data_IF_984559022715
#
_entry.id   IF_984559022715
#
_cell.length_a   1.000
_cell.length_b   1.000
_cell.length_c   1.000
_cell.angle_alpha   90.00
_cell.angle_beta   90.00
_cell.angle_gamma   90.00
#
_symmetry.space_group_name_H-M   'P 1'
#
loop_
_entity.id
_entity.type
_entity.pdbx_description
1 polymer ?
#
# COMPACT_ATOMS: atom_id res chain seq x y z
N UNK A 1 1.09 -1.77 -0.61
CA UNK A 1 0.34 -0.86 0.09
C UNK A 1 0.67 -0.22 1.50
N UNK A 2 1.46 0.44 1.93
CA UNK A 2 2.03 0.75 2.93
C UNK A 2 1.15 -0.16 4.30
N UNK A 3 0.03 0.08 4.51
CA UNK A 3 -0.32 -0.36 5.40
C UNK A 3 -0.55 -1.60 5.63
N UNK A 4 -0.68 -2.54 4.66
CA UNK A 4 -0.24 -4.10 4.90
C UNK A 4 1.07 -4.21 5.30
N UNK A 5 1.65 -3.41 5.19
CA UNK A 5 3.31 -3.52 5.85
C UNK A 5 2.83 -3.86 7.55
N UNK A 6 2.53 -2.71 8.26
CA UNK A 6 2.32 -2.75 9.56
C UNK A 6 1.53 -4.21 10.07
N UNK A 7 0.19 -4.12 9.09
CA UNK A 7 -0.65 -5.43 9.28
C UNK A 7 0.07 -6.37 9.53
N UNK A 8 0.71 -7.06 8.34
CA UNK A 8 1.89 -7.94 8.27
C UNK A 8 2.75 -8.21 9.63
N UNK A 9 3.29 -7.01 9.94
CA UNK A 9 4.25 -7.07 11.00
C UNK A 9 3.74 -7.15 12.77
N UNK A 10 2.18 -6.80 12.34
CA UNK A 10 1.20 -7.31 13.52
C UNK A 10 0.71 -8.60 13.75
N UNK A 11 0.32 -9.47 12.28
CA UNK A 11 -0.17 -10.82 12.44
C UNK A 11 0.77 -11.88 12.48
N UNK A 12 2.12 -11.37 12.32
CA UNK A 12 3.10 -12.64 12.37
C UNK A 12 3.10 -12.70 14.35
N UNK A 13 3.13 -11.63 15.03
CA UNK A 13 2.59 -11.33 16.54
C UNK A 13 1.54 -12.28 16.63
N UNK A 14 0.90 -12.90 16.06
CA UNK A 14 -0.51 -13.43 16.57
C UNK A 14 -0.25 -14.80 17.29
N UNK A 15 0.80 -15.56 16.39
CA UNK A 15 1.28 -16.56 17.08
C UNK A 15 2.02 -17.07 18.07
N UNK A 16 1.74 -17.50 18.71
CA UNK A 16 2.53 -17.82 20.10
C UNK A 16 3.92 -18.09 19.32
N UNK A 17 5.15 -17.59 19.83
CA UNK A 17 6.22 -18.43 19.40
C UNK A 17 6.95 -18.01 20.68
N UNK A 18 8.10 -19.46 21.24
CA UNK A 18 9.04 -19.19 22.09
C UNK A 18 10.46 -18.58 21.48
N UNK A 19 10.03 -16.77 22.11
CA UNK A 19 11.79 -15.83 21.70
C UNK A 19 12.49 -16.15 22.22
N UNK A 20 12.40 -16.99 23.28
CA UNK A 20 13.80 -17.64 24.02
C UNK A 20 14.73 -18.18 22.79
N UNK A 21 13.58 -19.00 22.56
CA UNK A 21 14.99 -20.04 21.27
C UNK A 21 15.13 -19.96 20.15
N UNK A 22 16.59 -19.70 19.80
CA UNK A 22 16.45 -19.01 18.16
C UNK A 22 16.05 -20.42 16.92
N UNK A 23 16.12 -21.24 17.60
CA UNK A 23 15.59 -21.91 16.19
C UNK A 23 14.13 -22.20 16.21
N UNK A 24 13.48 -21.63 17.04
CA UNK A 24 11.66 -21.29 17.15
C UNK A 24 11.68 -20.31 16.35
N UNK A 25 12.59 -19.09 16.65
CA UNK A 25 12.29 -18.08 15.45
C UNK A 25 12.67 -18.22 14.34
N UNK A 26 13.88 -18.94 14.12
CA UNK A 26 14.04 -19.33 12.83
C UNK A 26 12.92 -19.99 11.88
N UNK A 27 12.47 -21.38 12.78
CA UNK A 27 11.40 -22.13 12.26
C UNK A 27 9.53 -21.05 11.93
N UNK A 28 10.04 -19.66 12.83
CA UNK A 28 8.95 -19.41 12.60
C UNK A 28 9.09 -18.67 11.15
N UNK A 29 10.13 -17.91 11.07
CA UNK A 29 10.25 -16.84 10.10
C UNK A 29 10.54 -17.25 8.37
N UNK A 30 10.47 -19.16 8.47
CA UNK A 30 10.61 -19.79 7.27
C UNK A 30 9.36 -19.97 7.50
N UNK A 31 8.55 -20.21 8.19
CA UNK A 31 6.87 -20.37 7.53
C UNK A 31 6.20 -19.19 7.30
N UNK A 32 6.65 -17.99 8.07
CA UNK A 32 6.02 -16.90 7.46
C UNK A 32 6.70 -16.26 6.23
N UNK A 33 7.46 -17.18 6.24
CA UNK A 33 8.10 -16.80 4.44
C UNK A 33 7.33 -17.21 3.36
N UNK A 34 7.44 -18.75 3.49
CA UNK A 34 6.13 -19.65 2.78
C UNK A 34 4.92 -18.63 2.74
N UNK A 35 4.00 -18.43 3.68
CA UNK A 35 2.84 -17.98 3.94
C UNK A 35 2.93 -16.99 3.10
N UNK A 36 3.68 -15.99 3.07
CA UNK A 36 4.03 -14.39 2.46
C UNK A 36 4.12 -14.83 0.88
N UNK A 37 5.06 -15.89 0.70
CA UNK A 37 5.71 -15.65 -0.74
C UNK A 37 4.30 -16.49 -1.54
N UNK A 38 3.79 -17.41 -0.83
CA UNK A 38 2.82 -18.33 -1.82
C UNK A 38 1.07 -17.16 -1.85
N UNK A 39 1.16 -15.81 -1.27
CA UNK A 39 -0.15 -15.03 -0.97
C UNK A 39 0.28 -14.24 -1.99
N UNK A 40 1.47 -13.75 -2.35
CA UNK A 40 1.58 -13.06 -3.13
C UNK A 40 2.14 -13.79 -4.74
N UNK A 41 2.64 -14.89 -4.56
CA UNK A 41 2.24 -15.84 -6.28
C UNK A 41 0.88 -15.79 -6.33
N UNK A 42 -0.07 -16.07 -5.30
CA UNK A 42 -1.58 -16.24 -6.04
C UNK A 42 -2.45 -15.38 -6.42
N UNK A 43 -1.73 -13.70 -5.70
CA UNK A 43 -2.30 -12.53 -6.07
C UNK A 43 -1.51 -12.03 -7.41
N UNK A 44 -0.36 -12.65 -7.70
CA UNK A 44 0.79 -12.36 -9.14
C UNK A 44 -0.15 -13.17 -10.32
N UNK A 45 -0.59 -14.00 -10.00
CA UNK A 45 -1.38 -15.13 -10.93
C UNK A 45 -2.70 -14.20 -11.21
N UNK A 46 -3.46 -13.93 -10.45
CA UNK A 46 -5.02 -13.13 -10.27
C UNK A 46 -4.51 -11.90 -11.15
N UNK A 47 -3.43 -10.75 -11.11
CA UNK A 47 -3.08 -10.06 -11.61
C UNK A 47 -2.78 -10.44 -13.14
N UNK A 48 -2.26 -11.07 -13.41
CA UNK A 48 -1.96 -11.19 -14.81
C UNK A 48 -2.74 -12.07 -15.45
N UNK A 49 -3.97 -13.06 -14.72
CA UNK A 49 -5.04 -13.37 -15.35
C UNK A 49 -5.55 -12.21 -15.88
N UNK A 50 -6.40 -11.25 -14.98
CA UNK A 50 -7.08 -10.11 -15.23
C UNK A 50 -6.08 -9.31 -16.05
N UNK A 51 -5.09 -9.03 -15.70
CA UNK A 51 -4.37 -7.83 -17.02
C UNK A 51 -4.85 -8.69 -18.38
N UNK A 52 -4.41 -9.78 -18.67
CA UNK A 52 -4.60 -10.70 -19.77
C UNK A 52 -5.52 -10.64 -20.31
N UNK A 53 -6.74 -10.59 -20.07
CA UNK A 53 -7.74 -10.75 -20.11
C UNK A 53 -8.62 -9.66 -20.95
N UNK A 54 -8.07 -8.50 -19.86
CA UNK A 54 -8.41 -7.34 -20.30
C UNK A 54 -7.68 -7.06 -22.10
N UNK A 55 -6.71 -7.16 -21.86
CA UNK A 55 -5.83 -6.95 -22.89
C UNK A 55 -6.07 -7.63 -24.23
N UNK A 56 -6.46 -8.97 -24.05
CA UNK A 56 -7.41 -10.02 -25.15
C UNK A 56 -7.99 -9.23 -25.59
N UNK A 57 -9.29 -9.06 -24.55
CA UNK A 57 -10.56 -8.05 -24.93
C UNK A 57 -10.38 -6.71 -25.40
N UNK A 58 -9.23 -5.73 -25.64
CA UNK A 58 -9.24 -4.30 -25.93
C UNK A 58 -8.17 -3.95 -26.16
N UNK A 59 -7.06 -4.26 -26.20
CA UNK A 59 -6.05 -3.81 -26.84
C UNK A 59 -6.40 -3.24 -28.30
N UNK A 60 -5.84 -2.29 -28.51
CA UNK A 60 -6.44 -1.66 -29.74
C UNK A 60 -8.10 -1.40 -30.11
N UNK A 61 -8.54 -1.08 -29.24
CA UNK A 61 -10.12 -0.63 -30.14
C UNK A 61 -10.62 0.34 -29.20
N UNK A 62 -11.31 1.35 -29.78
CA UNK A 62 -11.70 2.67 -29.39
C UNK A 62 -12.78 2.54 -27.76
N UNK A 63 -13.02 1.48 -27.16
CA UNK A 63 -13.60 1.26 -26.07
C UNK A 63 -12.64 1.10 -24.55
N UNK A 64 -11.14 0.86 -25.09
CA UNK A 64 -10.29 0.57 -24.38
C UNK A 64 -10.35 1.65 -23.33
N UNK A 65 -10.05 3.03 -23.53
CA UNK A 65 -10.17 4.12 -23.30
C UNK A 65 -11.25 4.33 -21.57
N UNK A 66 -12.65 3.88 -22.21
CA UNK A 66 -13.52 3.82 -21.33
C UNK A 66 -13.80 2.48 -20.51
N UNK A 67 -13.02 1.94 -20.13
CA UNK A 67 -13.40 0.67 -19.43
C UNK A 67 -12.50 0.45 -18.15
N UNK A 68 -14.11 1.24 -17.19
CA UNK A 68 -13.78 0.93 -15.30
C UNK A 68 -14.28 -0.68 -15.11
N UNK A 69 -14.66 -0.06 -13.74
CA UNK A 69 -14.86 -1.28 -12.89
C UNK A 69 -16.55 -1.48 -12.95
N UNK A 70 -17.00 -0.48 -13.54
CA UNK A 70 -18.50 -0.72 -13.67
C UNK A 70 -19.38 -1.24 -15.25
N UNK A 71 -18.20 -1.06 -16.22
CA UNK A 71 -18.78 -1.87 -17.15
C UNK A 71 -18.24 -3.19 -17.36
N UNK A 72 -16.82 -3.02 -17.00
CA UNK A 72 -16.05 -4.06 -17.06
C UNK A 72 -16.93 -5.80 -17.29
N UNK A 73 -17.63 -5.37 -16.43
CA UNK A 73 -18.83 -6.74 -15.78
C UNK A 73 -19.74 -7.30 -16.98
N UNK A 74 -20.50 -5.77 -16.98
CA UNK A 74 -21.43 -6.25 -18.53
C UNK A 74 -20.50 -6.62 -19.98
N UNK A 75 -19.01 -6.17 -20.18
CA UNK A 75 -18.45 -6.40 -21.44
C UNK A 75 -17.74 -8.08 -21.00
N UNK A 76 -17.52 -8.58 -20.03
CA UNK A 76 -17.18 -10.17 -19.83
C UNK A 76 -18.40 -11.14 -19.88
N UNK A 77 -19.36 -10.34 -19.59
CA UNK A 77 -20.76 -10.77 -19.95
C UNK A 77 -20.67 -11.29 -21.20
N UNK A 78 -20.68 -10.00 -22.33
CA UNK A 78 -21.41 -9.99 -24.05
C UNK A 78 -19.93 -10.99 -24.35
N UNK A 79 -18.99 -10.93 -23.72
CA UNK A 79 -17.88 -11.65 -24.59
C UNK A 79 -17.16 -13.21 -24.46
N UNK A 80 -18.11 -13.26 -23.46
CA UNK A 80 -17.93 -14.57 -22.66
C UNK A 80 -18.75 -15.34 -21.77
N UNK A 81 -19.37 -14.32 -21.29
CA UNK A 81 -20.93 -14.97 -20.97
C UNK A 81 -21.63 -15.59 -21.29
N UNK A 82 -22.14 -17.06 -21.08
CA UNK A 82 -23.01 -18.06 -21.24
C UNK A 82 -24.61 -17.58 -20.92
N UNK A 83 -25.58 -17.89 -21.18
CA UNK A 83 -26.90 -18.20 -20.25
C UNK A 83 -26.94 -18.77 -19.23
N UNK A 84 -26.16 -20.16 -19.48
CA UNK A 84 -25.37 -21.30 -17.70
C UNK A 84 -24.30 -20.76 -16.55
N UNK A 85 -23.57 -19.48 -17.11
CA UNK A 85 -22.59 -19.06 -16.72
C UNK A 85 -22.18 -17.23 -17.02
N UNK A 86 -23.07 -16.91 -16.26
CA UNK A 86 -23.28 -15.18 -16.04
C UNK A 86 -21.94 -14.86 -15.54
N UNK A 87 -21.18 -14.65 -16.42
CA UNK A 87 -19.70 -13.93 -15.71
C UNK A 87 -19.86 -12.54 -15.13
N UNK A 88 -20.95 -11.85 -14.91
CA UNK A 88 -21.62 -10.42 -14.98
C UNK A 88 -21.58 -10.66 -13.31
N UNK A 89 -22.17 -11.76 -12.49
CA UNK A 89 -22.31 -12.35 -11.54
C UNK A 89 -21.06 -12.81 -10.86
N UNK A 90 -20.19 -13.27 -11.29
CA UNK A 90 -18.98 -13.75 -10.88
C UNK A 90 -17.97 -12.66 -10.63
N UNK A 91 -18.07 -11.51 -11.62
CA UNK A 91 -17.59 -10.32 -11.29
C UNK A 91 -17.95 -9.81 -9.90
N UNK A 92 -19.32 -9.28 -10.53
CA UNK A 92 -20.06 -8.41 -9.09
C UNK A 92 -20.14 -9.24 -7.85
N UNK A 93 -19.68 -10.51 -7.67
CA UNK A 93 -19.79 -11.34 -6.48
C UNK A 93 -18.16 -11.11 -5.90
N UNK A 94 -16.60 -11.20 -7.12
CA UNK A 94 -15.77 -11.08 -6.60
C UNK A 94 -15.78 -9.49 -6.40
N UNK A 95 -15.94 -8.47 -6.83
CA UNK A 95 -15.99 -7.04 -6.27
C UNK A 95 -16.47 -7.02 -5.10
N UNK A 96 -17.52 -7.61 -4.88
CA UNK A 96 -17.94 -7.57 -3.13
C UNK A 96 -16.97 -8.24 -2.50
N UNK A 97 -16.63 -9.22 -2.77
CA UNK A 97 -15.60 -10.11 -2.20
C UNK A 97 -14.37 -9.42 -1.35
N UNK A 98 -13.67 -8.60 -2.50
CA UNK A 98 -12.58 -7.92 -2.43
C UNK A 98 -13.18 -6.72 -1.47
N UNK A 99 -14.01 -5.74 -1.56
CA UNK A 99 -14.73 -4.61 -0.67
C UNK A 99 -14.72 -5.17 0.58
N UNK A 100 -15.18 -6.62 1.07
CA UNK A 100 -15.64 -7.24 2.25
C UNK A 100 -14.03 -7.24 3.07
N UNK A 101 -12.75 -8.01 2.05
CA UNK A 101 -11.19 -7.95 2.39
C UNK A 101 -10.85 -7.21 2.69
N UNK A 102 -10.93 -5.85 2.18
CA UNK A 102 -10.35 -4.82 2.14
C UNK A 102 -10.61 -3.92 3.77
N UNK A 103 -12.41 -4.08 3.72
CA UNK A 103 -12.12 -3.58 4.91
C UNK A 103 -11.79 -4.61 6.16
N UNK A 104 -11.77 -5.77 6.11
CA UNK A 104 -11.32 -6.27 7.18
C UNK A 104 -9.76 -5.61 8.05
N UNK A 105 -8.46 -6.03 6.72
CA UNK A 105 -7.47 -5.67 6.39
C UNK A 105 -7.04 -3.80 6.91
N UNK A 106 -8.14 -3.35 6.33
CA UNK A 106 -7.90 -2.01 7.09
C UNK A 106 -8.55 -1.54 8.54
N UNK A 107 -9.36 -2.13 8.78
CA UNK A 107 -9.70 -2.53 10.18
C UNK A 107 -8.74 -2.75 10.84
N UNK A 108 -7.92 -3.64 10.92
CA UNK A 108 -6.85 -4.38 11.71
C UNK A 108 -5.47 -3.75 11.78
N UNK A 109 -5.13 -3.20 10.56
CA UNK A 109 -4.14 -2.44 9.95
C UNK A 109 -4.22 -0.80 11.09
N UNK A 110 -5.34 -0.02 11.08
CA UNK A 110 -5.72 0.80 11.41
C UNK A 110 -5.76 0.46 13.01
N UNK A 111 -5.95 -0.22 13.61
CA UNK A 111 -5.79 -0.84 15.24
C UNK A 111 -4.22 -0.76 15.48
N UNK A 112 -3.35 -1.35 14.86
CA UNK A 112 -1.70 -1.35 15.06
C UNK A 112 -1.14 0.06 14.75
N UNK A 113 -1.64 0.68 13.89
CA UNK A 113 -1.63 2.23 13.63
C UNK A 113 -2.00 3.26 15.02
N UNK A 114 -3.35 3.11 14.92
CA UNK A 114 -3.86 3.51 15.93
C UNK A 114 -3.14 3.25 17.73
N UNK A 115 -3.02 2.17 17.79
CA UNK A 115 -2.32 1.18 19.43
C UNK A 115 -0.92 1.33 19.14
N UNK A 116 -0.28 1.57 18.10
CA UNK A 116 0.80 1.85 17.91
C UNK A 116 1.42 2.99 18.65
N UNK A 117 1.42 3.98 17.26
CA UNK A 117 1.71 5.37 17.49
C UNK A 117 1.00 6.40 18.23
N UNK A 118 -0.61 5.99 17.91
CA UNK A 118 -0.77 7.05 19.13
C UNK A 118 -1.54 6.70 19.92
N UNK A 119 -1.10 5.68 20.99
CA UNK A 119 -1.63 5.35 22.05
C UNK A 119 -3.54 5.17 22.08
N UNK A 120 -3.57 5.29 20.94
CA UNK A 120 -5.67 5.11 20.98
C UNK A 120 -6.27 3.73 21.15
N UNK A 121 -6.86 3.58 22.33
CA UNK A 121 -7.48 2.35 21.93
C UNK A 121 -9.15 2.25 21.84
N UNK A 122 -9.34 2.20 20.62
CA UNK A 122 -11.17 2.00 20.13
C UNK A 122 -11.63 1.04 19.93
N UNK A 123 -12.86 0.98 20.26
CA UNK A 123 -13.62 -0.48 19.87
C UNK A 123 -13.41 -0.42 18.28
N UNK A 124 -13.32 -2.09 17.68
CA UNK A 124 -13.07 -2.79 16.74
C UNK A 124 -14.95 -2.11 15.97
N UNK A 125 -15.95 -2.09 16.67
CA UNK A 125 -16.85 -1.13 15.75
C UNK A 125 -16.55 0.10 15.15
N UNK A 126 -16.10 1.11 16.80
CA UNK A 126 -16.18 2.53 16.33
C UNK A 126 -15.19 2.61 15.59
N UNK A 127 -14.39 1.75 15.50
CA UNK A 127 -12.94 2.01 14.28
C UNK A 127 -13.82 1.79 12.56
N UNK A 128 -14.09 0.88 12.91
CA UNK A 128 -14.79 0.77 11.64
C UNK A 128 -16.01 1.66 10.67
N UNK A 129 -16.43 1.57 11.71
CA UNK A 129 -17.46 3.11 11.43
C UNK A 129 -16.91 4.26 10.80
N UNK A 130 -15.65 4.91 12.17
CA UNK A 130 -15.27 6.08 11.52
C UNK A 130 -14.20 5.94 9.90
N UNK A 131 -13.53 4.87 10.17
CA UNK A 131 -12.85 4.87 8.79
C UNK A 131 -13.90 4.50 7.79
N UNK A 132 -14.75 3.99 7.49
CA UNK A 132 -15.69 3.97 6.67
C UNK A 132 -16.57 5.16 6.28
N UNK A 133 -17.14 6.14 7.20
CA UNK A 133 -17.46 7.16 7.08
C UNK A 133 -16.49 8.15 6.54
N UNK A 134 -15.38 7.88 6.84
CA UNK A 134 -13.90 8.72 5.65
C UNK A 134 -14.32 8.51 4.72
N UNK A 135 -14.33 7.27 4.38
CA UNK A 135 -14.28 6.62 2.65
C UNK A 135 -15.78 6.66 1.92
N UNK A 136 -16.47 6.52 2.44
CA UNK A 136 -18.69 6.57 1.77
C UNK A 136 -19.00 8.19 1.82
N UNK A 137 -18.65 8.92 2.83
CA UNK A 137 -18.97 9.74 3.13
C UNK A 137 -18.49 11.10 1.18
N UNK A 138 -17.34 11.31 1.47
CA UNK A 138 -17.10 11.87 0.40
C UNK A 138 -17.57 11.64 -1.09
N UNK A 139 -17.08 9.67 -1.11
CA UNK A 139 -17.51 9.30 -2.04
C UNK A 139 -19.00 9.60 -2.54
N UNK A 140 -19.93 9.75 -1.26
CA UNK A 140 -21.41 9.80 -1.97
C UNK A 140 -21.53 10.79 -2.20
N UNK A 141 -21.01 11.63 -1.60
CA UNK A 141 -21.24 13.81 -1.79
C UNK A 141 -20.88 13.68 -3.69
N UNK A 142 -19.72 12.94 -3.77
CA UNK A 142 -19.21 13.37 -5.27
C UNK A 142 -20.05 12.35 -6.42
N UNK A 143 -20.72 11.43 -6.01
CA UNK A 143 -21.41 10.56 -7.07
C UNK A 143 -23.27 11.34 -6.76
N UNK A 144 -23.53 11.89 -5.52
CA UNK A 144 -24.84 12.77 -5.76
C UNK A 144 -24.87 14.19 -6.56
N UNK A 145 -23.49 14.40 -6.43
CA UNK A 145 -23.14 16.04 -6.95
C UNK A 145 -22.85 16.16 -8.77
N UNK A 146 -21.72 15.11 -8.76
CA UNK A 146 -21.51 14.85 -10.13
C UNK A 146 -22.22 14.19 -10.70
N UNK A 147 -22.40 14.08 -12.12
CA UNK A 147 -23.09 12.85 -13.11
C UNK A 147 -21.82 12.35 -13.03
N UNK A 148 -22.30 11.10 -13.64
CA UNK A 148 -21.02 10.23 -14.16
C UNK A 148 -20.07 10.36 -15.45
N UNK A 149 -20.22 11.56 -16.36
CA UNK A 149 -19.30 11.82 -17.64
C UNK A 149 -18.85 12.80 -16.64
N UNK A 150 -18.85 13.56 -15.45
CA UNK A 150 -17.31 14.17 -14.67
C UNK A 150 -16.41 13.74 -14.39
N UNK A 151 -15.10 14.04 -15.25
CA UNK A 151 -13.79 13.65 -14.69
C UNK A 151 -13.78 13.49 -13.41
N UNK A 152 -14.52 14.43 -12.31
CA UNK A 152 -13.99 14.14 -10.70
C UNK A 152 -14.22 12.77 -10.15
N UNK A 153 -14.49 12.14 -10.72
CA UNK A 153 -14.51 10.29 -10.52
C UNK A 153 -12.70 10.06 -10.44
N UNK A 154 -12.30 10.38 -11.73
CA UNK A 154 -11.26 9.89 -11.85
C UNK A 154 -9.83 11.09 -10.76
N UNK A 155 -10.28 12.09 -11.05
CA UNK A 155 -9.53 13.23 -10.21
C UNK A 155 -9.08 12.25 -8.75
N UNK A 156 -10.65 12.05 -8.06
CA UNK A 156 -10.24 11.33 -6.90
C UNK A 156 -9.61 10.19 -6.63
N UNK A 157 -9.75 9.28 -7.77
CA UNK A 157 -9.13 8.11 -8.03
C UNK A 157 -7.61 8.44 -8.14
N UNK A 158 -7.14 9.49 -9.05
CA UNK A 158 -5.60 9.85 -8.54
C UNK A 158 -5.56 10.60 -7.75
N UNK A 159 -6.29 11.42 -6.90
CA UNK A 159 -6.00 12.01 -5.49
C UNK A 159 -5.70 10.96 -4.25
N UNK A 160 -6.45 9.94 -4.68
CA UNK A 160 -6.33 8.79 -3.51
C UNK A 160 -5.11 8.26 -3.57
N UNK A 161 -4.42 7.87 -5.52
CA UNK A 161 -2.99 7.19 -5.36
C UNK A 161 -1.76 8.67 -4.53
N UNK A 162 -2.17 9.20 -5.21
CA UNK A 162 -1.11 10.39 -4.75
C UNK A 162 -1.13 10.36 -3.32
N UNK A 163 -2.15 10.09 -2.12
CA UNK A 163 -2.17 10.02 -0.75
C UNK A 163 -1.60 8.59 -0.27
N UNK A 164 -1.48 7.72 -0.81
CA UNK A 164 -1.06 6.33 -1.43
C UNK A 164 0.61 6.60 -1.22
N UNK A 165 0.77 7.13 -2.52
CA UNK A 165 2.21 7.46 -2.78
C UNK A 165 3.43 8.20 -1.76
N UNK A 166 2.86 9.08 -1.18
CA UNK A 166 3.12 9.98 -0.15
C UNK A 166 3.46 9.34 1.24
N UNK A 167 2.50 7.67 1.30
CA UNK A 167 2.63 6.80 2.34
C UNK A 167 3.64 6.21 2.65
N UNK A 168 4.25 5.39 1.20
CA UNK A 168 5.20 4.99 0.87
C UNK A 168 6.48 5.24 2.06
N UNK A 169 6.84 5.98 1.38
CA UNK A 169 8.76 6.26 2.44
C UNK A 169 8.52 6.22 4.02
N UNK A 170 7.26 7.05 4.41
CA UNK A 170 7.37 6.63 5.47
C UNK A 170 6.87 5.12 6.51
N UNK A 171 6.48 3.93 5.59
CA UNK A 171 6.99 3.11 5.97
C UNK A 171 7.66 2.53 5.30
N UNK A 172 8.37 2.23 4.33
CA UNK A 172 9.47 1.50 3.91
C UNK A 172 10.93 2.22 5.07
N UNK A 173 11.25 3.27 5.45
CA UNK A 173 12.66 3.64 5.10
C UNK A 173 12.88 3.52 6.64
N UNK A 174 11.35 3.57 7.82
CA UNK A 174 11.93 2.85 8.81
C UNK A 174 11.97 1.52 8.94
N UNK A 175 10.96 1.17 7.85
CA UNK A 175 11.19 -1.00 7.86
C UNK A 175 12.49 -1.00 7.35
N UNK A 176 13.23 -0.92 6.57
CA UNK A 176 14.85 -1.37 6.23
C UNK A 176 15.50 -0.89 7.71
N UNK A 177 15.55 0.30 7.97
CA UNK A 177 15.95 0.80 9.45
C UNK A 177 16.01 -0.05 10.38
N UNK A 178 14.91 0.00 10.71
CA UNK A 178 14.81 -1.17 11.84
C UNK A 178 15.07 -2.61 11.76
N UNK A 179 14.71 -3.36 10.54
CA UNK A 179 15.53 -4.70 10.39
C UNK A 179 16.84 -4.56 9.88
N UNK A 180 17.43 -3.78 9.76
CA UNK A 180 19.03 -3.99 9.19
C UNK A 180 19.77 -3.44 10.66
N UNK A 181 19.27 -3.57 11.97
CA UNK A 181 19.38 -2.77 12.81
C UNK A 181 20.22 -3.60 13.85
N UNK A 182 20.90 -3.91 14.13
CA UNK A 182 21.52 -5.30 14.97
C UNK A 182 20.88 -5.13 16.76
N UNK A 183 21.23 -4.33 17.21
CA UNK A 183 20.15 -3.83 18.57
C UNK A 183 19.22 -4.43 18.76
N UNK A 184 18.56 -4.27 17.24
CA UNK A 184 16.86 -4.55 17.42
C UNK A 184 16.54 -6.12 16.58
N UNK A 185 17.25 -6.08 15.84
CA UNK A 185 17.20 -7.99 15.28
C UNK A 185 18.29 -8.44 16.10
N UNK A 186 19.16 -8.24 16.85
CA UNK A 186 20.44 -9.21 16.79
C UNK A 186 21.02 -10.26 16.44
N UNK A 187 20.78 -11.49 16.36
CA UNK A 187 21.06 -12.72 15.44
C UNK A 187 20.50 -12.65 14.38
N UNK A 188 19.42 -12.08 13.84
CA UNK A 188 18.59 -12.08 12.65
C UNK A 188 18.20 -10.74 11.60
N UNK A 189 19.82 -9.83 11.56
CA UNK A 189 19.62 -9.02 10.99
C UNK A 189 19.69 -9.25 9.61
N UNK A 190 18.83 -8.62 8.61
CA UNK A 190 18.95 -9.01 6.83
C UNK A 190 20.74 -8.95 6.73
N UNK A 191 20.60 -9.66 5.79
CA UNK A 191 22.22 -9.74 5.04
C UNK A 191 22.63 -8.63 4.15
N UNK A 192 23.79 -7.99 3.84
CA UNK A 192 23.86 -7.19 2.99
C UNK A 192 23.37 -7.23 1.60
N UNK A 193 23.16 -7.82 0.70
CA UNK A 193 22.51 -8.27 -0.12
C UNK A 193 20.96 -7.83 0.09
N UNK A 194 20.50 -8.77 1.28
CA UNK A 194 18.70 -8.27 0.89
C UNK A 194 18.73 -7.01 1.34
N UNK A 195 19.90 -6.33 2.23
CA UNK A 195 19.23 -4.61 2.55
C UNK A 195 19.55 -4.15 1.05
N UNK A 196 21.15 -4.17 0.09
CA UNK A 196 21.11 -3.26 -1.17
C UNK A 196 19.39 -3.38 -2.09
N UNK A 197 19.36 -4.71 -1.87
CA UNK A 197 17.83 -5.00 -2.87
C UNK A 197 16.88 -4.20 -2.56
N UNK A 198 16.82 -4.53 -1.03
CA UNK A 198 15.62 -3.68 -0.59
C UNK A 198 15.69 -1.93 -1.21
N UNK A 199 16.89 -1.43 -0.83
CA UNK A 199 17.17 -0.17 -0.95
C UNK A 199 16.73 0.43 -2.66
N UNK A 200 17.09 -0.72 -3.33
CA UNK A 200 17.02 -0.56 -4.81
C UNK A 200 15.51 -0.54 -4.95
N UNK A 201 14.58 -1.26 -4.84
CA UNK A 201 13.32 -1.34 -4.96
C UNK A 201 12.65 -0.11 -4.27
N UNK A 202 13.26 0.34 -2.90
CA UNK A 202 12.54 1.66 -2.20
C UNK A 202 12.38 2.65 -2.87
N UNK A 203 13.97 2.82 -3.49
CA UNK A 203 14.41 3.99 -3.96
C UNK A 203 13.46 4.02 -5.62
N UNK A 204 13.54 2.73 -6.28
CA UNK A 204 12.76 3.02 -7.94
C UNK A 204 11.61 2.87 -7.08
N UNK A 205 10.72 2.59 -6.38
CA UNK A 205 9.78 2.96 -5.83
C UNK A 205 9.07 4.51 -5.64
N UNK A 206 9.77 5.29 -4.28
CA UNK A 206 9.72 6.24 -4.64
C UNK A 206 10.33 7.09 -5.83
N UNK A 207 11.16 7.07 -6.28
CA UNK A 207 10.90 7.43 -8.10
C UNK A 207 9.93 7.55 -8.67
N UNK A 208 9.08 6.32 -9.08
CA UNK A 208 8.29 6.39 -9.78
C UNK A 208 6.73 6.75 -9.65
N UNK A 209 6.80 6.97 -7.82
CA UNK A 209 5.60 7.59 -6.42
C UNK A 209 5.64 9.16 -7.03
N UNK A 210 7.02 9.55 -7.05
CA UNK A 210 7.32 11.12 -7.28
C UNK A 210 7.01 11.61 -8.59
N UNK A 211 7.04 10.69 -9.57
CA UNK A 211 6.50 11.48 -11.17
C UNK A 211 5.25 10.79 -10.99
N UNK A 212 4.46 10.60 -10.23
CA UNK A 212 2.88 10.06 -10.23
C UNK A 212 2.09 11.56 -9.43
N UNK A 213 2.88 11.84 -8.24
CA UNK A 213 2.94 13.27 -7.76
C UNK A 213 3.10 14.45 -8.38
N UNK A 214 3.70 14.43 -8.79
CA UNK A 214 4.72 15.60 -10.13
C UNK A 214 3.53 15.58 -11.36
N UNK A 215 2.75 14.93 -11.70
CA UNK A 215 2.32 14.56 -13.21
C UNK A 215 0.84 15.09 -12.35
N UNK A 216 0.76 14.67 -11.05
CA UNK A 216 -0.70 15.25 -10.70
C UNK A 216 -1.08 16.96 -10.51
N UNK A 217 0.36 17.22 -9.93
CA UNK A 217 0.46 18.45 -9.27
C UNK A 217 0.76 19.92 -10.63
N UNK A 218 1.30 18.58 -11.72
CA UNK A 218 1.03 19.65 -12.95
C UNK A 218 0.24 19.82 -13.75
N UNK A 219 -0.72 18.91 -13.45
CA UNK A 219 -2.30 18.95 -14.81
C UNK A 219 -3.45 19.47 -13.84
N UNK A 220 -3.28 18.73 -12.97
CA UNK A 220 -4.59 18.90 -11.64
C UNK A 220 -5.07 20.58 -11.44
N UNK A 221 -3.83 20.77 -10.64
CA UNK A 221 -3.57 22.29 -9.98
C UNK A 221 -3.72 23.37 -10.41
N UNK A 222 -4.85 23.81 -10.79
CA UNK A 222 -5.02 25.27 -11.28
C UNK A 222 -5.35 26.09 -10.49
N UNK A 223 -4.50 27.57 -10.54
CA UNK A 223 -4.46 28.73 -9.68
C UNK A 223 -2.74 28.37 -8.85
N UNK A 224 -2.46 30.08 -9.15
CA UNK A 224 -0.86 29.75 -8.73
C UNK A 224 -0.76 29.82 -7.26
N UNK A 225 -1.72 30.20 -6.13
CA UNK A 225 -1.42 30.45 -5.08
C UNK A 225 -2.02 29.03 -4.79
N UNK A 226 -2.63 28.03 -5.01
CA UNK A 226 -3.00 26.44 -4.68
C UNK A 226 -1.63 25.71 -4.96
N UNK A 227 -1.12 26.26 -5.67
CA UNK A 227 0.39 25.74 -6.72
C UNK A 227 1.57 26.10 -5.88
N UNK A 228 1.51 27.34 -5.19
CA UNK A 228 2.55 27.61 -4.63
C UNK A 228 2.50 26.80 -3.09
N UNK A 229 1.09 26.77 -2.47
CA UNK A 229 0.98 25.93 -1.28
C UNK A 229 1.37 24.40 -0.96
N UNK A 230 0.80 24.26 -2.41
CA UNK A 230 1.31 22.80 -2.41
C UNK A 230 2.87 22.64 -2.43
N UNK A 231 3.47 23.53 -3.47
CA UNK A 231 5.21 23.57 -3.55
C UNK A 231 5.68 23.31 -2.32
N UNK A 232 5.82 24.30 -1.94
CA UNK A 232 5.98 23.92 -0.03
C UNK A 232 5.37 22.83 0.48
N UNK A 233 4.57 22.70 0.98
CA UNK A 233 3.97 21.07 1.63
C UNK A 233 4.72 19.72 0.43
N UNK A 234 5.19 19.80 -0.61
CA UNK A 234 5.99 19.15 -1.09
C UNK A 234 7.64 19.20 -0.74
N UNK A 235 7.96 20.36 -1.05
CA UNK A 235 9.24 20.54 -0.26
C UNK A 235 9.27 20.25 1.00
N UNK A 236 8.80 20.66 2.17
CA UNK A 236 8.57 20.37 3.38
C UNK A 236 9.05 19.13 3.53
N UNK A 237 7.67 18.07 2.74
CA UNK A 237 7.93 16.32 2.72
C UNK A 237 9.05 15.57 2.26
N UNK A 238 9.52 16.21 1.02
CA UNK A 238 10.58 16.05 0.53
C UNK A 238 11.92 16.27 1.95
N UNK A 239 12.51 17.18 2.40
CA UNK A 239 12.74 17.33 3.42
C UNK A 239 13.05 16.63 4.52
N UNK A 240 11.57 16.03 4.93
CA UNK A 240 11.51 15.39 6.04
C UNK A 240 11.90 14.14 5.49
N UNK A 241 12.17 13.24 4.67
CA UNK A 241 12.08 12.32 3.87
C UNK A 241 13.53 12.36 4.00
N UNK A 242 14.09 13.65 3.74
CA UNK A 242 15.33 13.39 3.51
C UNK A 242 16.39 13.42 4.75
N UNK A 243 15.46 14.76 6.07
CA UNK A 243 15.96 14.35 7.17
C UNK A 243 15.71 13.06 8.25
N UNK A 244 14.43 11.88 7.72
CA UNK A 244 14.49 10.47 8.23
C UNK A 244 15.79 9.48 7.43
N UNK A 245 16.36 9.76 6.72
CA UNK A 245 17.04 9.28 5.56
C UNK A 245 18.25 9.64 6.13
N UNK A 246 19.14 10.91 6.60
CA UNK A 246 20.18 11.47 7.27
C UNK A 246 20.44 10.66 8.62
N UNK A 247 19.45 10.87 9.24
CA UNK A 247 19.17 10.19 10.82
C UNK A 247 19.21 9.02 11.09
N UNK A 248 18.79 8.65 10.21
CA UNK A 248 18.84 6.87 9.87
C UNK A 248 20.65 6.72 9.68
N UNK A 249 21.37 7.06 8.50
CA UNK A 249 22.61 7.17 8.31
C UNK A 249 23.69 7.34 9.47
N UNK A 250 23.21 8.64 10.44
CA UNK A 250 23.86 9.08 11.46
C UNK A 250 24.09 8.37 12.78
N UNK A 251 22.26 7.74 12.88
CA UNK A 251 22.27 6.73 13.90
C UNK A 251 22.80 5.32 13.61
N UNK A 252 23.05 4.34 12.46
CA UNK A 252 23.94 3.80 12.03
C UNK A 252 24.95 4.15 12.08
N UNK A 253 25.86 5.24 11.93
CA UNK A 253 27.28 5.42 12.33
C UNK A 253 27.70 5.78 13.82
N UNK A 254 26.75 6.25 14.12
CA UNK A 254 26.82 5.96 15.98
C UNK A 254 26.83 4.77 16.69
N UNK A 255 26.17 4.19 16.33
CA UNK A 255 25.88 2.87 16.31
C UNK A 255 27.27 1.72 16.49
N UNK A 256 27.96 1.68 15.19
CA UNK A 256 28.98 1.29 14.40
C UNK A 256 30.15 1.45 15.13
N UNK A 257 30.47 3.14 15.60
CA UNK A 257 31.44 3.31 15.96
C UNK A 257 31.30 2.67 17.51
N UNK A 258 30.23 2.97 18.26
CA UNK A 258 29.97 2.32 19.85
C UNK A 258 30.08 1.04 20.25
N UNK A 259 30.12 0.07 18.82
CA UNK A 259 29.86 -1.36 18.93
C UNK A 259 31.32 -1.81 18.72
N UNK A 260 32.20 -0.98 17.64
CA UNK A 260 33.87 -1.09 17.32
C UNK A 260 34.75 -0.55 18.43
N UNK A 261 34.23 0.40 19.51
CA UNK A 261 35.13 0.74 20.72
C UNK A 261 35.11 -0.26 22.11
N UNK A 262 33.85 -1.13 21.84
CA UNK A 262 34.11 -2.17 22.62
C UNK A 262 34.41 -3.84 22.13
N UNK A 263 35.21 -3.93 21.21
CA UNK A 263 35.96 -5.02 20.77
C UNK A 263 37.36 -4.83 20.87
#
# INVERSE_FOLDING_TARGET
MPHNVFLHSALVQSRKIDTKKKSRVQEAVYYYNIESILALIVSFFINICVTTVFAKGFYGSDKADNIGLENAGQYLQEKYGTALFPVLYIWAIGLLASGQSSTITGTYAGQFVMGGFLNLRLKKWLRAVITRSFAIIPTMIVALFFDTEDPTMDVLNESLNVLQSIQIPFALIPLITLVSSEQLMGSFVVGPITKVISWIVTIFLMLINGYLILSFYTNEVRGAVVRSSLCVVLAVYLAFIIYLILRNTTLYSRLRSSVSKSS
#
